data_IF_483763669962
#
_entry.id   IF_483763669962
#
_cell.length_a   1.000
_cell.length_b   1.000
_cell.length_c   1.000
_cell.angle_alpha   90.00
_cell.angle_beta   90.00
_cell.angle_gamma   90.00
#
_symmetry.space_group_name_H-M   'P 1'
#
loop_
_entity.id
_entity.type
_entity.pdbx_description
1 polymer ?
#
# COMPACT_ATOMS: atom_id res chain seq x y z
N UNK A 1 -2.51 -4.31 8.57
CA UNK A 1 -2.86 -2.00 8.71
C UNK A 1 -2.15 -2.01 7.95
N UNK A 2 -2.52 -0.98 7.16
CA UNK A 2 -1.38 -0.26 6.02
C UNK A 2 -0.95 0.90 5.82
N UNK A 3 -1.65 1.89 6.45
CA UNK A 3 -1.35 3.61 6.81
C UNK A 3 0.25 3.64 7.12
N UNK A 4 0.14 2.90 8.35
CA UNK A 4 1.64 3.40 8.81
C UNK A 4 3.02 2.52 8.14
N UNK A 5 2.24 1.75 7.93
CA UNK A 5 3.30 1.20 6.73
C UNK A 5 3.81 1.74 5.47
N UNK A 6 2.55 2.67 5.07
CA UNK A 6 2.61 3.62 3.60
C UNK A 6 4.05 5.20 3.93
N UNK A 7 3.05 5.44 5.00
CA UNK A 7 4.24 6.73 5.69
C UNK A 7 5.76 6.06 5.99
N UNK A 8 6.10 4.65 6.24
CA UNK A 8 7.43 4.72 6.55
C UNK A 8 7.85 4.86 5.27
N UNK A 9 7.20 4.06 4.27
CA UNK A 9 7.73 3.74 3.18
C UNK A 9 7.93 5.24 2.41
N UNK A 10 7.07 6.33 2.42
CA UNK A 10 6.75 7.36 2.05
C UNK A 10 6.56 8.35 2.79
N UNK A 11 7.14 9.35 3.58
CA UNK A 11 6.60 9.98 4.34
C UNK A 11 6.11 10.85 3.96
N UNK A 12 6.12 11.91 2.55
CA UNK A 12 5.62 12.42 1.87
C UNK A 12 3.70 11.91 1.87
N UNK A 13 3.41 11.28 2.07
CA UNK A 13 2.30 11.17 2.14
C UNK A 13 1.20 11.48 3.24
N UNK A 14 2.21 11.27 4.72
CA UNK A 14 1.67 12.36 5.91
C UNK A 14 0.43 13.66 4.97
N UNK A 15 1.41 14.01 4.25
CA UNK A 15 0.70 15.47 3.37
C UNK A 15 -0.48 15.42 2.34
N UNK A 16 -1.00 14.52 2.09
CA UNK A 16 -2.45 14.06 1.67
C UNK A 16 -3.44 13.17 2.26
N UNK A 17 -3.95 13.57 1.53
CA UNK A 17 -5.75 13.23 1.81
C UNK A 17 -5.45 11.30 1.73
N UNK A 18 -5.27 10.96 3.03
CA UNK A 18 -4.95 9.32 3.06
C UNK A 18 -6.69 9.15 3.36
N UNK A 19 -7.70 7.89 2.39
CA UNK A 19 -8.28 6.94 2.89
C UNK A 19 -8.13 5.77 3.52
N UNK A 20 -8.13 5.35 4.52
CA UNK A 20 -8.28 3.79 4.72
C UNK A 20 -9.31 2.93 4.33
N UNK A 21 -9.71 2.18 3.82
CA UNK A 21 -11.04 1.35 3.77
C UNK A 21 -10.70 0.13 4.37
N UNK A 22 -11.31 0.72 5.67
CA UNK A 22 -11.44 -0.65 6.68
C UNK A 22 -11.86 -2.05 5.66
N UNK A 23 -12.90 -1.71 4.82
CA UNK A 23 -13.21 -2.81 4.40
C UNK A 23 -13.63 -2.39 3.03
N UNK A 24 -13.59 -2.97 1.79
CA UNK A 24 -13.99 -2.54 0.55
C UNK A 24 -15.92 -2.42 0.57
N UNK A 25 -16.55 -2.80 1.11
CA UNK A 25 -17.72 -2.61 1.66
C UNK A 25 -17.65 -1.18 1.77
N UNK A 26 -17.07 -0.30 2.37
CA UNK A 26 -17.18 0.94 2.87
C UNK A 26 -16.71 1.97 0.80
N UNK A 27 -16.45 1.39 0.09
CA UNK A 27 -15.82 2.17 -1.02
C UNK A 27 -17.68 3.16 -1.39
N UNK A 28 -18.36 2.45 -1.20
CA UNK A 28 -19.81 2.89 -1.74
C UNK A 28 -19.76 4.55 -0.68
N UNK A 29 -19.37 4.44 0.44
CA UNK A 29 -19.60 5.41 1.25
C UNK A 29 -18.50 6.42 1.13
N UNK A 30 -17.48 6.01 1.15
CA UNK A 30 -16.08 6.95 0.39
C UNK A 30 -16.15 7.66 -1.03
N UNK A 31 -17.27 7.33 -1.98
CA UNK A 31 -16.85 7.85 -3.04
C UNK A 31 -17.44 9.23 -3.35
N UNK A 32 -17.82 9.92 -2.13
CA UNK A 32 -18.21 11.13 -2.09
C UNK A 32 -16.61 11.88 -1.72
N UNK A 33 -15.79 11.33 -0.59
CA UNK A 33 -14.43 11.44 -0.41
C UNK A 33 -13.90 11.40 -1.90
N UNK A 34 -13.71 10.51 -2.20
CA UNK A 34 -12.94 10.10 -3.50
C UNK A 34 -13.20 11.32 -4.69
N UNK A 35 -14.18 11.49 -5.12
CA UNK A 35 -14.61 12.46 -5.69
C UNK A 35 -14.40 14.00 -5.66
N UNK A 36 -13.77 14.11 -4.40
CA UNK A 36 -12.74 15.56 -4.12
C UNK A 36 -11.74 15.60 -4.88
N UNK A 37 -10.75 14.74 -5.17
CA UNK A 37 -9.72 14.08 -5.15
C UNK A 37 -9.55 13.86 -7.04
N UNK A 38 -8.56 14.54 -7.64
CA UNK A 38 -8.21 14.55 -8.89
C UNK A 38 -7.83 13.04 -9.54
N UNK A 39 -6.83 12.54 -8.37
CA UNK A 39 -5.97 11.19 -8.65
C UNK A 39 -6.06 10.30 -7.35
N UNK A 40 -6.74 9.22 -7.48
CA UNK A 40 -6.40 8.59 -6.52
C UNK A 40 -5.25 6.95 -6.96
N UNK A 41 -4.52 7.18 -5.46
CA UNK A 41 -3.19 6.38 -5.79
C UNK A 41 -3.67 4.87 -4.63
N UNK A 42 -4.17 4.09 -5.55
CA UNK A 42 -4.40 2.81 -4.82
C UNK A 42 -3.50 1.88 -4.35
N UNK A 43 -3.64 1.43 -3.25
CA UNK A 43 -2.84 0.70 -2.68
C UNK A 43 -3.27 -0.52 -1.42
N UNK A 44 -4.40 -0.89 -2.67
CA UNK A 44 -4.86 -2.28 -2.40
C UNK A 44 -4.42 -3.40 -2.28
N UNK A 45 -4.80 -4.66 -1.88
CA UNK A 45 -4.19 -5.78 -1.28
C UNK A 45 -4.15 -6.61 -2.82
N UNK A 46 -3.13 -7.69 -3.37
CA UNK A 46 -2.94 -7.97 -4.64
C UNK A 46 -3.92 -9.07 -4.44
N UNK A 47 -5.13 -9.40 -3.84
CA UNK A 47 -6.30 -10.40 -3.58
C UNK A 47 -7.23 -9.96 -4.87
N UNK A 48 -7.90 -10.83 -5.19
CA UNK A 48 -9.36 -10.83 -5.88
C UNK A 48 -10.02 -9.71 -5.52
N UNK A 49 -10.31 -8.95 -4.24
CA UNK A 49 -11.07 -8.37 -3.72
C UNK A 49 -10.20 -7.13 -3.45
N UNK A 50 -9.17 -6.61 -3.91
CA UNK A 50 -8.74 -5.08 -4.04
C UNK A 50 -8.79 -4.94 -5.97
N UNK A 51 -8.33 -6.38 -6.71
CA UNK A 51 -8.66 -5.87 -8.43
C UNK A 51 -10.23 -5.74 -8.58
N UNK A 52 -10.68 -6.25 -7.88
CA UNK A 52 -12.10 -6.13 -8.09
C UNK A 52 -12.35 -4.69 -7.84
N UNK A 53 -12.45 -3.96 -6.44
CA UNK A 53 -12.28 -2.59 -6.42
C UNK A 53 -11.86 -1.42 -6.68
N UNK A 54 -10.38 -1.84 -7.39
CA UNK A 54 -9.52 -0.96 -8.36
C UNK A 54 -10.22 -0.67 -9.60
N UNK A 55 -11.05 -2.13 -10.42
CA UNK A 55 -11.98 -2.34 -11.58
C UNK A 55 -13.10 -1.19 -11.20
N UNK A 56 -14.17 -1.52 -9.73
CA UNK A 56 -14.79 -1.08 -9.85
C UNK A 56 -15.05 0.83 -9.88
N UNK A 57 -13.48 1.16 -9.06
CA UNK A 57 -13.47 2.99 -8.95
C UNK A 57 -13.32 3.52 -10.26
N UNK A 58 -12.23 2.50 -11.44
CA UNK A 58 -12.20 2.59 -12.76
C UNK A 58 -13.40 3.26 -13.51
N UNK A 59 -14.31 1.97 -12.77
CA UNK A 59 -15.49 1.74 -13.80
C UNK A 59 -16.65 3.03 -13.32
N UNK A 60 -16.55 3.55 -12.18
CA UNK A 60 -16.75 4.94 -11.70
C UNK A 60 -17.05 5.70 -12.32
N UNK A 61 -15.58 5.77 -13.10
CA UNK A 61 -15.11 7.25 -13.52
C UNK A 61 -13.97 8.15 -12.90
N UNK A 62 -13.64 7.32 -11.98
CA UNK A 62 -12.35 7.51 -10.87
C UNK A 62 -10.74 7.82 -11.94
N UNK A 63 -10.34 8.67 -11.81
CA UNK A 63 -8.52 8.69 -12.05
C UNK A 63 -7.78 7.86 -10.74
N UNK A 64 -7.53 6.59 -11.22
CA UNK A 64 -6.97 5.87 -10.25
C UNK A 64 -5.85 5.01 -10.73
N UNK A 65 -4.86 5.69 -9.67
CA UNK A 65 -3.46 4.89 -10.59
C UNK A 65 -2.74 3.68 -9.13
N UNK A 66 -3.00 2.60 -10.02
CA UNK A 66 -2.49 1.21 -9.48
C UNK A 66 -0.71 1.31 -8.86
N UNK A 67 -0.84 1.58 -7.71
CA UNK A 67 0.47 1.15 -6.90
C UNK A 67 0.60 -0.47 -6.31
N UNK A 68 -0.06 -1.20 -6.65
CA UNK A 68 -0.30 -2.78 -6.49
C UNK A 68 0.74 -3.61 -6.61
N UNK A 69 1.34 -2.98 -8.05
CA UNK A 69 2.88 -3.31 -8.53
C UNK A 69 3.68 -3.15 -7.64
N UNK A 70 3.85 -2.19 -7.10
CA UNK A 70 4.78 -2.06 -6.00
C UNK A 70 5.16 -2.97 -5.18
N UNK A 71 4.51 -3.66 -4.82
CA UNK A 71 4.67 -4.85 -3.76
C UNK A 71 3.32 -6.01 -4.72
N UNK A 72 3.82 -6.16 -5.89
CA UNK A 72 3.37 -7.50 -6.59
C UNK A 72 3.45 -8.98 -5.75
N UNK A 73 4.47 -8.85 -5.44
CA UNK A 73 4.99 -10.04 -5.39
C UNK A 73 4.60 -10.52 -3.42
N UNK A 74 4.24 -9.95 -3.18
CA UNK A 74 3.57 -9.93 -1.70
C UNK A 74 1.48 -9.81 -1.55
N UNK A 75 1.45 -10.22 -0.90
CA UNK A 75 0.01 -9.82 -0.54
C UNK A 75 -0.34 -8.60 -0.36
N UNK A 76 -0.09 -8.16 0.82
CA UNK A 76 -0.44 -6.74 1.11
C UNK A 76 0.88 -5.81 1.22
N UNK A 77 0.80 -4.20 1.69
CA UNK A 77 2.13 -3.49 2.05
C UNK A 77 2.75 -4.04 2.74
N UNK A 78 1.99 -4.27 4.01
CA UNK A 78 2.42 -4.85 5.54
C UNK A 78 3.75 -6.15 5.50
N UNK A 79 3.00 -7.36 4.51
CA UNK A 79 3.82 -7.92 4.12
C UNK A 79 5.07 -7.67 3.35
N UNK A 80 5.37 -6.77 2.49
CA UNK A 80 6.20 -5.82 2.01
C UNK A 80 7.06 -5.49 2.75
N UNK A 81 6.36 -4.56 3.32
CA UNK A 81 7.87 -4.07 4.05
C UNK A 81 8.04 -5.14 5.34
N UNK A 82 7.45 -6.22 5.97
CA UNK A 82 8.28 -6.96 7.01
C UNK A 82 9.58 -7.90 6.12
N UNK A 83 9.02 -8.23 4.95
CA UNK A 83 10.18 -8.72 4.04
C UNK A 83 11.07 -8.04 3.80
N UNK A 84 11.27 -6.15 3.72
CA UNK A 84 12.30 -5.41 3.48
C UNK A 84 12.70 -5.37 4.91
N UNK A 85 12.48 -5.39 6.13
CA UNK A 85 13.04 -5.21 7.21
C UNK A 85 13.62 -6.77 7.90
N UNK A 86 12.70 -7.82 7.38
CA UNK A 86 13.64 -9.16 7.22
C UNK A 86 14.80 -9.13 6.13
N UNK A 87 15.47 -8.66 5.33
CA UNK A 87 16.42 -8.64 4.11
C UNK A 87 17.04 -7.45 4.78
N UNK A 88 17.05 -6.48 5.31
CA UNK A 88 17.84 -5.51 6.51
C UNK A 88 18.55 -6.06 7.48
N UNK A 89 17.92 -6.83 8.26
CA UNK A 89 18.14 -7.30 9.50
C UNK A 89 19.70 -8.67 8.88
N UNK A 90 18.84 -9.49 7.99
CA UNK A 90 20.17 -10.36 7.36
C UNK A 90 20.94 -9.63 6.40
N UNK A 91 21.33 -8.57 6.02
CA UNK A 91 22.48 -7.78 5.33
C UNK A 91 22.98 -7.14 7.00
N UNK A 92 22.56 -6.75 7.71
CA UNK A 92 23.18 -6.24 9.02
C UNK A 92 23.90 -7.57 9.98
N UNK A 93 23.54 -8.65 10.09
CA UNK A 93 23.68 -9.44 10.75
C UNK A 93 25.15 -10.77 9.87
N UNK A 94 25.32 -10.34 8.70
CA UNK A 94 26.03 -10.82 7.44
C UNK A 94 27.35 -9.97 8.07
N UNK A 95 26.80 -8.32 7.98
CA UNK A 95 28.31 -7.60 8.62
C UNK A 95 29.54 -7.96 10.32
N UNK A 96 27.94 -8.36 11.14
CA UNK A 96 28.24 -8.20 12.48
C UNK A 96 28.88 -9.53 12.58
N UNK A 97 28.83 -10.63 11.77
CA UNK A 97 29.29 -12.01 11.76
C UNK A 97 30.73 -12.42 10.86
N UNK A 98 30.88 -11.10 10.44
CA UNK A 98 32.08 -10.78 9.49
C UNK A 98 33.15 -10.61 10.16
N UNK A 99 33.34 -9.74 10.95
CA UNK A 99 34.34 -9.23 12.07
C UNK A 99 34.73 -10.20 12.83
N UNK A 100 35.40 -11.06 12.55
CA UNK A 100 36.00 -11.89 13.80
C UNK A 100 37.91 -11.24 14.24
N UNK A 101 37.64 -10.63 15.30
CA UNK A 101 38.32 -10.52 16.18
C UNK A 101 39.21 -11.48 16.29
#
# INVERSE_FOLDING_TARGET
>A
MDYLSLLTMSPDEENKAALILNSINNIKKSRFFLSKHKLICSYLDNDEGGKRTLEQLKREGFDVQDYSSVFQNYKDLNEYLCAEFKHSEKAENKRIKGIKL
#
